data_IF_544963410358
#
_entry.id   IF_544963410358
#
_cell.length_a   1.000
_cell.length_b   1.000
_cell.length_c   1.000
_cell.angle_alpha   90.00
_cell.angle_beta   90.00
_cell.angle_gamma   90.00
#
_symmetry.space_group_name_H-M   'P 1'
#
loop_
_entity.id
_entity.type
_entity.pdbx_description
1 polymer ?
#
# COMPACT_ATOMS: atom_id res chain seq x y z
N UNK A 1 36.52 22.59 -49.83
CA UNK A 1 35.36 21.25 -48.67
C UNK A 1 35.39 22.00 -46.85
N UNK A 2 34.21 22.31 -46.99
CA UNK A 2 33.97 22.57 -44.93
C UNK A 2 34.28 21.25 -44.15
N UNK A 3 34.94 21.20 -43.53
CA UNK A 3 35.18 20.47 -42.76
C UNK A 3 33.99 19.55 -41.37
N UNK A 4 33.47 18.53 -41.57
CA UNK A 4 32.66 18.24 -40.39
C UNK A 4 32.01 18.88 -38.82
N UNK A 5 31.52 19.46 -39.36
CA UNK A 5 30.43 20.08 -38.36
C UNK A 5 30.60 19.40 -37.17
N UNK A 6 30.93 19.64 -36.12
CA UNK A 6 30.73 18.99 -34.69
C UNK A 6 29.43 19.92 -34.03
N UNK A 7 27.87 18.77 -34.07
CA UNK A 7 27.31 19.73 -33.26
C UNK A 7 26.79 18.58 -31.89
N UNK A 8 27.56 19.93 -31.11
CA UNK A 8 27.12 19.38 -29.53
C UNK A 8 25.71 19.66 -28.76
N UNK A 9 25.37 18.43 -28.65
CA UNK A 9 24.01 18.04 -27.76
C UNK A 9 24.21 17.70 -26.64
N UNK A 10 23.75 19.01 -25.51
CA UNK A 10 23.87 19.23 -24.34
C UNK A 10 22.15 18.63 -23.70
N UNK A 11 22.13 17.43 -23.48
CA UNK A 11 21.29 16.79 -22.54
C UNK A 11 21.60 16.98 -20.85
N UNK A 12 19.92 17.27 -20.61
CA UNK A 12 20.17 17.86 -19.08
C UNK A 12 18.62 16.68 -18.73
N UNK A 13 18.30 16.13 -17.43
CA UNK A 13 17.75 15.06 -17.07
C UNK A 13 17.92 15.38 -15.43
N UNK A 14 17.06 14.82 -14.77
CA UNK A 14 17.18 14.48 -13.29
C UNK A 14 16.49 12.98 -12.88
N UNK A 15 17.19 12.21 -12.77
CA UNK A 15 17.15 10.93 -11.96
C UNK A 15 16.32 10.97 -10.65
N UNK A 16 15.10 10.43 -10.79
CA UNK A 16 14.17 10.47 -9.69
C UNK A 16 14.44 9.09 -9.57
N UNK A 17 14.21 8.77 -7.53
CA UNK A 17 14.55 7.26 -7.57
C UNK A 17 12.18 7.10 -7.40
N UNK A 18 12.37 6.19 -8.32
CA UNK A 18 10.74 5.91 -8.46
C UNK A 18 10.25 5.10 -7.44
N UNK A 19 8.91 5.30 -6.92
CA UNK A 19 8.57 4.58 -5.93
C UNK A 19 7.74 2.94 -6.10
N UNK A 20 7.34 2.60 -5.39
CA UNK A 20 5.57 1.68 -6.29
C UNK A 20 4.16 2.43 -5.99
N UNK A 21 3.82 2.23 -7.07
CA UNK A 21 2.67 2.31 -7.36
C UNK A 21 1.59 1.12 -6.31
N UNK A 22 0.43 1.67 -5.74
CA UNK A 22 -0.26 0.97 -5.00
C UNK A 22 -1.88 1.18 -5.94
N UNK A 23 -1.80 -0.53 -6.38
CA UNK A 23 -3.57 -0.61 -7.18
C UNK A 23 -4.35 0.07 -6.62
N UNK A 24 -5.22 0.61 -7.93
CA UNK A 24 -6.21 1.81 -7.52
C UNK A 24 -7.28 0.86 -6.79
N UNK A 25 -7.33 -0.83 -7.29
CA UNK A 25 -8.66 -1.79 -7.12
C UNK A 25 -8.27 -1.81 -4.92
N UNK A 26 -6.81 -1.79 -4.56
CA UNK A 26 -6.02 -1.88 -3.53
C UNK A 26 -6.16 -0.56 -2.25
N UNK A 27 -6.45 0.02 -3.11
CA UNK A 27 -6.27 2.08 -2.29
C UNK A 27 -8.25 1.87 -2.23
N UNK A 28 -8.88 1.47 -3.14
CA UNK A 28 -10.41 1.77 -2.77
C UNK A 28 -11.15 0.23 -2.30
N UNK A 29 -10.72 -0.49 -1.70
CA UNK A 29 -10.95 -1.75 -0.88
C UNK A 29 -12.60 -1.75 0.19
N UNK A 30 -13.30 -1.76 -0.18
CA UNK A 30 -14.52 -2.06 0.83
C UNK A 30 -14.41 -3.61 1.35
N UNK A 31 -14.05 -4.05 2.79
CA UNK A 31 -14.03 -5.15 2.92
C UNK A 31 -14.82 -5.40 4.14
N UNK A 32 -15.99 -6.43 3.73
CA UNK A 32 -16.68 -6.68 4.20
C UNK A 32 -16.05 -8.17 4.79
N UNK A 33 -16.10 -7.79 6.42
CA UNK A 33 -15.70 -8.87 7.38
C UNK A 33 -16.48 -9.73 8.21
N UNK A 34 -17.69 -10.01 7.66
CA UNK A 34 -18.42 -10.47 7.84
C UNK A 34 -20.10 -9.80 8.70
N UNK A 35 -20.78 -11.19 8.63
CA UNK A 35 -21.87 -11.22 9.67
C UNK A 35 -22.17 -11.76 10.67
N UNK A 36 -22.29 -11.05 12.08
CA UNK A 36 -21.96 -11.83 12.87
C UNK A 36 -23.02 -12.14 13.80
N UNK A 37 -23.20 -13.02 14.73
CA UNK A 37 -24.11 -13.33 15.74
C UNK A 37 -23.42 -12.93 17.23
N UNK A 38 -24.57 -12.39 17.94
CA UNK A 38 -24.01 -12.08 19.39
C UNK A 38 -23.97 -13.36 20.19
N UNK A 39 -24.39 -14.41 19.39
CA UNK A 39 -24.24 -15.68 20.30
C UNK A 39 -22.78 -15.95 20.27
N UNK A 40 -22.37 -16.02 19.17
CA UNK A 40 -20.99 -16.45 19.05
C UNK A 40 -20.16 -15.74 19.78
N UNK A 41 -20.04 -14.21 20.13
CA UNK A 41 -19.23 -13.69 20.68
C UNK A 41 -19.57 -13.65 22.38
N UNK A 42 -19.41 -14.54 22.98
CA UNK A 42 -20.20 -14.43 24.41
C UNK A 42 -19.37 -14.55 25.84
N UNK A 43 -18.17 -14.22 25.19
CA UNK A 43 -16.54 -14.06 26.24
C UNK A 43 -15.66 -12.72 25.84
N UNK A 44 -14.93 -12.20 26.17
CA UNK A 44 -14.14 -10.97 26.01
C UNK A 44 -13.17 -12.16 25.39
N UNK A 45 -12.22 -11.24 24.13
CA UNK A 45 -11.12 -11.85 23.37
C UNK A 45 -11.99 -12.66 22.07
N UNK A 46 -12.94 -13.44 22.40
CA UNK A 46 -13.68 -13.88 21.12
C UNK A 46 -13.15 -13.56 20.16
N UNK A 47 -12.70 -14.03 18.62
CA UNK A 47 -12.39 -13.77 17.61
C UNK A 47 -12.66 -14.26 16.71
N UNK A 48 -13.69 -13.56 15.00
CA UNK A 48 -14.07 -13.48 14.10
C UNK A 48 -13.08 -14.90 13.29
N UNK A 49 -14.00 -15.38 12.35
CA UNK A 49 -13.21 -15.72 11.02
C UNK A 49 -12.56 -14.55 10.60
N UNK A 50 -11.32 -14.79 10.05
CA UNK A 50 -10.51 -13.57 9.33
C UNK A 50 -11.48 -13.06 8.23
N UNK A 51 -11.12 -11.66 7.53
CA UNK A 51 -11.38 -11.87 5.94
C UNK A 51 -9.99 -11.02 5.34
N UNK A 52 -9.44 -11.02 4.18
CA UNK A 52 -8.26 -11.22 3.77
C UNK A 52 -8.43 -9.64 3.09
N UNK A 53 -7.48 -9.12 3.97
CA UNK A 53 -7.16 -7.79 2.95
C UNK A 53 -5.65 -7.69 2.28
N UNK A 54 -6.08 -8.03 0.77
CA UNK A 54 -5.10 -7.26 0.08
C UNK A 54 -4.51 -6.61 -0.68
N UNK A 55 -3.09 -6.05 -0.45
CA UNK A 55 -2.65 -4.66 -1.19
C UNK A 55 -1.47 -5.33 -1.67
N UNK A 56 -1.91 -4.55 -3.57
CA UNK A 56 -1.14 -5.08 -4.39
C UNK A 56 -0.52 -3.65 -5.01
N UNK A 57 1.02 -3.79 -4.66
CA UNK A 57 1.78 -2.91 -4.76
C UNK A 57 2.70 -3.10 -6.03
N UNK A 58 2.62 -2.75 -7.18
CA UNK A 58 2.88 -2.80 -8.49
C UNK A 58 3.99 -1.13 -9.30
N UNK A 59 5.15 -1.46 -10.33
CA UNK A 59 5.33 -0.36 -10.80
C UNK A 59 6.58 -0.13 -10.12
N UNK A 60 7.27 -1.21 -8.50
CA UNK A 60 8.38 -0.79 -8.11
C UNK A 60 9.62 -0.37 -9.25
N UNK A 61 10.69 0.30 -8.73
CA UNK A 61 12.01 0.61 -9.09
C UNK A 61 12.70 -0.80 -8.95
N UNK A 62 13.72 -1.36 -9.65
CA UNK A 62 14.61 -2.11 -9.12
C UNK A 62 15.42 -2.20 -7.95
N UNK A 63 15.57 -1.19 -7.46
CA UNK A 63 15.96 -1.19 -5.89
C UNK A 63 15.20 -1.37 -4.59
N UNK A 64 14.06 -1.39 -5.25
CA UNK A 64 12.63 -1.76 -3.99
C UNK A 64 13.18 -3.27 -4.14
N UNK A 65 13.35 -3.90 -2.56
CA UNK A 65 13.26 -4.93 -1.90
C UNK A 65 12.13 -5.35 -1.07
N UNK A 66 11.32 -4.20 -0.64
CA UNK A 66 10.24 -4.44 0.61
C UNK A 66 9.51 -2.99 0.59
N UNK A 67 8.59 -3.10 1.21
CA UNK A 67 7.14 -2.12 2.01
C UNK A 67 6.79 -2.20 3.03
N UNK A 68 6.87 -1.14 3.64
CA UNK A 68 6.29 -1.62 4.75
C UNK A 68 4.81 -0.94 4.63
N UNK A 69 3.64 -1.23 5.42
CA UNK A 69 2.47 -1.22 5.41
C UNK A 69 2.70 -0.75 7.05
N UNK A 70 1.40 0.78 7.18
CA UNK A 70 1.13 0.93 8.24
C UNK A 70 -0.24 1.22 8.30
N UNK A 71 -0.88 0.86 9.26
CA UNK A 71 -2.53 0.70 9.67
C UNK A 71 -2.95 1.84 10.24
N UNK A 72 -3.38 2.99 10.77
CA UNK A 72 -3.80 3.93 11.40
C UNK A 72 -5.58 3.79 10.96
N UNK A 73 -6.21 4.44 12.20
CA UNK A 73 -7.32 4.42 12.58
C UNK A 73 -7.75 5.27 13.87
N UNK A 74 -9.35 5.40 14.04
CA UNK A 74 -9.74 5.75 15.35
C UNK A 74 -9.74 4.09 15.76
N UNK A 75 -8.85 4.39 17.25
CA UNK A 75 -8.34 3.19 18.10
C UNK A 75 -9.75 3.24 18.88
N UNK A 76 -9.63 2.15 19.53
CA UNK A 76 -10.76 1.69 20.49
C UNK A 76 -10.13 1.96 21.56
N UNK A 77 -11.22 2.28 22.66
CA UNK A 77 -10.85 2.99 24.46
C UNK A 77 -10.10 2.14 24.91
N UNK A 78 -11.06 1.10 24.94
CA UNK A 78 -10.68 -0.21 25.82
C UNK A 78 -9.86 -1.14 25.10
N UNK A 79 -9.22 -1.44 24.14
CA UNK A 79 -8.33 -1.76 23.02
C UNK A 79 -7.63 -1.08 22.19
N UNK A 80 -6.68 -0.40 22.31
CA UNK A 80 -6.12 0.64 21.51
C UNK A 80 -5.26 0.24 20.43
N UNK A 81 -4.93 -0.97 20.29
CA UNK A 81 -4.81 -2.31 18.91
C UNK A 81 -5.94 -2.57 18.07
N UNK A 82 -7.13 -2.48 18.60
CA UNK A 82 -8.40 -2.62 17.53
C UNK A 82 -8.66 -1.28 16.91
N UNK A 83 -9.19 -1.04 16.09
CA UNK A 83 -9.73 0.43 15.25
C UNK A 83 -11.35 0.22 15.45
N UNK A 84 -11.90 1.06 15.82
CA UNK A 84 -13.51 1.41 15.80
C UNK A 84 -13.94 1.27 14.43
#
# INVERSE_FOLDING_TARGET
MAGPEQVSMHIYGNVVDQGCDVATKSALQNIHIGDFNISDFQAANTVSTAADLNIDITGCAAGITGADVLFSGEAEPLRRHCLN
#
